data_IF_232916368990
#
_entry.id   IF_232916368990
#
_cell.length_a   1.000
_cell.length_b   1.000
_cell.length_c   1.000
_cell.angle_alpha   90.00
_cell.angle_beta   90.00
_cell.angle_gamma   90.00
#
_symmetry.space_group_name_H-M   'P 1'
#
loop_
_entity.id
_entity.type
_entity.pdbx_description
1 polymer ?
#
# COMPACT_ATOMS: atom_id res chain seq x y z
N UNK A 1 6.00 34.72 -14.95
CA UNK A 1 5.31 33.75 -13.65
C UNK A 1 5.94 32.73 -13.63
N UNK A 2 6.73 32.03 -12.82
CA UNK A 2 7.05 30.71 -13.12
C UNK A 2 5.72 29.70 -11.95
N UNK A 3 5.42 28.98 -13.07
CA UNK A 3 4.04 28.29 -11.96
C UNK A 3 5.25 27.25 -10.99
N UNK A 4 5.02 27.63 -9.52
CA UNK A 4 5.56 26.78 -9.18
C UNK A 4 4.79 25.13 -8.64
N UNK A 5 5.70 24.40 -9.48
CA UNK A 5 5.21 23.08 -9.44
C UNK A 5 4.72 22.25 -8.08
N UNK A 6 3.96 23.01 -7.67
CA UNK A 6 3.76 22.02 -5.80
C UNK A 6 3.23 20.85 -6.24
N UNK A 7 3.92 19.58 -5.90
CA UNK A 7 3.45 18.16 -6.06
C UNK A 7 2.30 17.82 -4.76
N UNK A 8 1.42 17.33 -4.69
CA UNK A 8 0.62 16.94 -4.01
C UNK A 8 1.47 16.23 -2.87
N UNK A 9 1.15 16.68 -1.89
CA UNK A 9 1.74 16.22 -0.43
C UNK A 9 0.58 15.68 1.12
N UNK A 10 0.98 14.91 1.49
CA UNK A 10 0.41 14.57 2.71
C UNK A 10 1.15 14.75 3.85
N UNK A 11 0.64 14.55 5.26
CA UNK A 11 1.51 14.47 6.30
C UNK A 11 1.58 12.82 6.08
N UNK A 12 2.84 12.83 6.37
CA UNK A 12 3.01 11.30 6.50
C UNK A 12 2.34 10.15 7.68
N UNK A 13 1.54 9.32 7.87
CA UNK A 13 0.57 8.60 8.06
C UNK A 13 1.72 7.92 9.59
N UNK A 14 1.46 8.27 10.75
CA UNK A 14 2.04 7.52 11.55
C UNK A 14 1.73 5.53 11.82
N UNK A 15 3.07 5.11 11.75
CA UNK A 15 2.84 3.41 11.66
C UNK A 15 2.60 3.20 13.43
N UNK A 16 1.19 3.07 13.03
CA UNK A 16 0.49 2.74 14.81
C UNK A 16 -0.83 2.30 14.56
N UNK A 17 -0.92 0.92 14.76
CA UNK A 17 -2.03 0.07 14.95
C UNK A 17 -3.67 0.65 15.08
N UNK A 18 -3.31 1.62 16.19
CA UNK A 18 -4.65 2.32 16.69
C UNK A 18 -5.25 3.33 15.25
N UNK A 19 -3.95 4.08 14.79
CA UNK A 19 -4.45 5.48 13.52
C UNK A 19 -5.09 4.18 12.45
N UNK A 20 -4.00 3.24 11.97
CA UNK A 20 -4.50 2.14 10.80
C UNK A 20 -5.48 1.40 10.83
N UNK A 21 -6.04 0.98 12.18
CA UNK A 21 -7.43 0.78 12.66
C UNK A 21 -8.51 1.70 11.89
N UNK A 22 -8.18 2.50 13.08
CA UNK A 22 -9.11 3.76 12.86
C UNK A 22 -9.07 4.13 11.62
N UNK A 23 -8.65 4.54 10.70
CA UNK A 23 -8.89 5.07 9.13
C UNK A 23 -9.27 3.88 8.40
N UNK A 24 -8.84 2.47 8.98
CA UNK A 24 -9.38 1.33 8.03
C UNK A 24 -11.16 1.09 8.57
N UNK A 25 -11.30 1.38 9.77
CA UNK A 25 -13.02 1.46 10.00
C UNK A 25 -13.84 2.31 9.10
N UNK A 26 -13.25 3.92 8.69
CA UNK A 26 -13.56 4.88 8.46
C UNK A 26 -13.60 4.12 6.78
N UNK A 27 -12.93 3.16 6.13
CA UNK A 27 -12.97 2.92 4.54
C UNK A 27 -13.77 1.38 4.92
N UNK A 28 -14.73 1.32 6.01
CA UNK A 28 -15.19 -0.22 5.60
C UNK A 28 -14.97 -1.11 5.98
N UNK A 29 -13.51 -1.45 6.78
CA UNK A 29 -13.19 -2.67 7.68
C UNK A 29 -13.99 -2.81 8.70
N UNK A 30 -14.65 -4.08 8.65
CA UNK A 30 -15.81 -4.84 9.50
C UNK A 30 -14.88 -5.36 11.42
N UNK A 31 -15.59 -4.79 12.45
CA UNK A 31 -15.52 -5.04 13.79
C UNK A 31 -14.55 -5.79 14.17
N UNK A 32 -14.41 -7.13 13.34
CA UNK A 32 -13.71 -8.56 13.37
C UNK A 32 -11.97 -8.27 12.56
N UNK A 33 -11.84 -7.49 12.23
CA UNK A 33 -10.70 -6.49 11.62
C UNK A 33 -10.02 -6.05 12.70
N UNK A 34 -8.82 -5.93 12.79
CA UNK A 34 -7.55 -4.68 13.41
C UNK A 34 -6.41 -4.80 12.62
N UNK A 35 -5.37 -3.68 12.95
CA UNK A 35 -4.14 -3.81 12.80
C UNK A 35 -3.62 -4.20 14.29
N UNK A 36 -2.52 -4.79 14.02
CA UNK A 36 -1.64 -5.00 15.50
C UNK A 36 -0.09 -4.99 14.91
N UNK A 37 0.42 -4.36 16.19
CA UNK A 37 1.97 -4.53 15.94
C UNK A 37 2.64 -5.91 15.79
N UNK A 38 3.46 -6.00 15.10
CA UNK A 38 4.47 -7.17 15.04
C UNK A 38 5.78 -6.93 15.42
N UNK A 39 6.06 -7.57 16.96
CA UNK A 39 7.43 -7.52 17.39
C UNK A 39 8.62 -7.96 17.04
N UNK A 40 8.18 -8.93 15.92
CA UNK A 40 9.36 -9.78 15.67
C UNK A 40 8.90 -10.48 14.65
N UNK A 41 9.53 -10.96 13.15
CA UNK A 41 9.30 -11.72 12.21
C UNK A 41 10.50 -12.83 12.26
N UNK A 42 10.93 -12.89 13.57
CA UNK A 42 12.58 -13.73 13.45
C UNK A 42 11.74 -14.88 15.13
N UNK A 43 11.82 -14.22 16.00
CA UNK A 43 11.14 -14.82 17.14
C UNK A 43 10.10 -15.57 17.31
N UNK A 44 9.88 -16.90 17.27
CA UNK A 44 8.44 -17.34 17.21
C UNK A 44 7.60 -17.24 18.45
N UNK A 45 7.85 -17.09 19.29
CA UNK A 45 6.93 -16.54 20.67
C UNK A 45 6.72 -14.97 20.52
N UNK A 46 7.01 -14.08 20.02
CA UNK A 46 6.75 -12.75 19.52
C UNK A 46 5.62 -12.64 18.54
N UNK A 47 6.29 -13.41 17.36
CA UNK A 47 4.98 -13.55 16.27
C UNK A 47 3.75 -14.38 16.73
N UNK A 48 4.22 -15.15 17.77
CA UNK A 48 2.59 -15.82 18.05
C UNK A 48 1.87 -14.57 18.58
N UNK A 49 2.19 -13.61 19.49
CA UNK A 49 1.17 -12.90 19.81
C UNK A 49 0.07 -11.78 18.65
N UNK A 50 0.85 -12.12 17.64
CA UNK A 50 -0.15 -11.79 16.24
C UNK A 50 -1.24 -12.52 16.12
N UNK A 51 -2.82 -11.83 16.37
CA UNK A 51 -3.72 -12.63 16.28
C UNK A 51 -3.92 -13.52 14.62
N UNK A 52 -4.57 -14.73 14.44
CA UNK A 52 -4.19 -15.15 13.29
C UNK A 52 -6.11 -15.44 13.07
N UNK A 53 -6.73 -15.77 11.45
CA UNK A 53 -5.90 -15.58 10.45
C UNK A 53 -5.35 -14.43 9.86
N UNK A 54 -3.57 -14.00 9.94
CA UNK A 54 -3.45 -12.63 9.45
C UNK A 54 -3.58 -12.30 8.09
N UNK A 55 -3.88 -11.18 7.53
CA UNK A 55 -3.98 -11.09 5.99
C UNK A 55 -3.39 -10.25 5.02
N UNK A 56 -3.01 -9.31 5.71
CA UNK A 56 -1.90 -8.67 5.69
C UNK A 56 -1.01 -8.26 6.55
N UNK A 57 0.40 -7.69 6.01
CA UNK A 57 1.49 -7.13 6.38
C UNK A 57 1.90 -5.98 5.94
N UNK A 58 2.01 -4.58 6.69
CA UNK A 58 2.51 -3.46 6.39
C UNK A 58 3.67 -3.47 6.88
N UNK A 59 4.72 -2.98 6.21
CA UNK A 59 6.11 -2.64 6.77
C UNK A 59 6.98 -1.47 6.19
N UNK A 60 6.91 -0.72 7.72
CA UNK A 60 7.51 0.21 7.49
C UNK A 60 9.23 0.10 7.65
N UNK A 61 9.64 0.69 6.37
CA UNK A 61 11.29 0.33 6.24
C UNK A 61 11.69 1.99 5.62
N UNK A 62 13.39 2.06 6.70
CA UNK A 62 13.90 3.92 6.03
C UNK A 62 14.42 2.89 4.60
N UNK A 63 13.80 3.72 3.61
CA UNK A 63 14.81 3.73 2.27
C UNK A 63 15.83 4.51 2.41
N UNK A 64 17.02 4.12 2.46
CA UNK A 64 18.51 4.82 1.97
C UNK A 64 18.32 5.72 0.66
N UNK A 65 18.35 6.55 0.79
CA UNK A 65 17.65 7.40 -0.23
C UNK A 65 18.57 7.58 -1.49
N UNK A 66 19.75 7.38 -1.33
CA UNK A 66 20.79 7.12 -2.49
C UNK A 66 19.96 5.64 -3.27
N UNK A 67 20.24 4.39 -2.98
CA UNK A 67 20.10 3.68 -3.78
C UNK A 67 18.96 2.44 -3.71
N UNK A 68 17.89 2.78 -3.18
CA UNK A 68 16.46 2.15 -3.23
C UNK A 68 15.77 2.65 -4.14
N UNK A 69 15.40 3.71 -4.86
CA UNK A 69 14.91 3.70 -6.22
C UNK A 69 15.83 2.94 -7.10
N UNK A 70 16.72 2.85 -7.54
CA UNK A 70 17.77 2.37 -8.19
C UNK A 70 17.93 0.89 -8.20
N UNK A 71 17.75 0.15 -6.52
CA UNK A 71 17.78 -1.18 -6.26
C UNK A 71 16.27 -2.18 -6.75
N UNK A 72 15.59 -1.02 -6.67
CA UNK A 72 13.89 -1.57 -6.91
C UNK A 72 13.69 -1.56 -8.50
N UNK A 73 14.51 -0.30 -8.92
CA UNK A 73 14.25 -0.71 -10.56
C UNK A 73 14.79 -1.34 -11.46
N UNK A 74 16.00 -1.99 -10.83
CA UNK A 74 17.28 -2.69 -11.11
C UNK A 74 16.63 -3.88 -11.05
N UNK A 75 15.60 -4.48 -10.34
CA UNK A 75 15.07 -5.40 -9.94
C UNK A 75 14.01 -5.97 -10.70
N UNK A 76 13.30 -4.67 -11.21
CA UNK A 76 12.18 -4.89 -11.87
C UNK A 76 11.94 -4.59 -13.30
N UNK A 77 13.50 -4.19 -13.89
CA UNK A 77 14.41 -4.29 -14.95
C UNK A 77 14.00 -5.57 -15.64
N UNK A 78 13.38 -6.24 -16.73
CA UNK A 78 13.52 -7.23 -17.33
C UNK A 78 12.23 -8.32 -16.66
N UNK A 79 11.50 -7.73 -15.56
CA UNK A 79 10.09 -8.79 -15.68
C UNK A 79 8.96 -7.69 -16.61
N UNK A 80 8.46 -9.05 -17.06
CA UNK A 80 7.38 -8.67 -17.71
C UNK A 80 6.00 -7.72 -17.28
N UNK A 81 5.89 -6.92 -17.69
CA UNK A 81 4.95 -5.85 -17.38
C UNK A 81 3.53 -6.65 -17.20
N UNK A 82 3.09 -6.61 -15.61
CA UNK A 82 1.46 -7.31 -15.55
C UNK A 82 0.74 -6.83 -16.60
N UNK A 83 0.13 -7.97 -16.98
CA UNK A 83 -1.32 -7.38 -18.36
C UNK A 83 -2.91 -8.02 -17.83
N UNK A 84 -2.67 -8.11 -16.95
CA UNK A 84 -4.07 -8.79 -16.43
C UNK A 84 -5.03 -7.25 -15.88
N UNK A 85 -6.01 -7.65 -16.34
CA UNK A 85 -7.21 -6.09 -15.83
C UNK A 85 -8.60 -7.13 -15.95
N UNK A 86 -9.32 -6.62 -15.12
CA UNK A 86 -10.65 -6.92 -14.53
C UNK A 86 -10.85 -8.29 -14.06
N UNK A 87 -11.81 -8.84 -14.28
CA UNK A 87 -12.38 -10.41 -13.56
C UNK A 87 -11.01 -11.18 -13.90
N UNK A 88 -10.03 -10.82 -14.63
CA UNK A 88 -8.35 -11.58 -14.71
C UNK A 88 -7.82 -11.08 -13.41
N UNK A 89 -8.16 -10.15 -12.87
CA UNK A 89 -7.25 -9.52 -11.77
C UNK A 89 -7.97 -10.03 -10.29
N UNK A 90 -6.70 -10.97 -9.96
CA UNK A 90 -6.84 -11.13 -8.44
C UNK A 90 -6.22 -10.28 -7.51
N UNK A 91 -5.67 -9.19 -7.86
CA UNK A 91 -5.62 -8.18 -6.97
C UNK A 91 -5.40 -7.05 -6.93
N UNK A 92 -5.76 -6.12 -6.25
CA UNK A 92 -6.13 -4.46 -6.70
C UNK A 92 -5.03 -3.88 -6.30
N UNK A 93 -4.43 -2.96 -6.72
CA UNK A 93 -3.30 -2.26 -6.41
C UNK A 93 -3.48 -0.55 -7.02
N UNK A 94 -2.94 0.49 -6.08
CA UNK A 94 -2.85 1.64 -6.75
C UNK A 94 -1.39 2.11 -6.27
N UNK A 95 -0.74 2.66 -7.30
CA UNK A 95 0.34 3.71 -8.14
C UNK A 95 0.28 4.60 -6.81
N UNK A 96 1.50 5.06 -6.05
CA UNK A 96 1.48 6.27 -5.10
C UNK A 96 1.77 7.56 -6.62
N UNK A 97 0.85 7.90 -6.22
CA UNK A 97 0.95 9.22 -6.85
C UNK A 97 1.02 11.12 -6.16
N UNK A 98 1.38 10.56 -4.90
CA UNK A 98 0.96 12.00 -4.07
C UNK A 98 2.20 11.17 -2.86
N UNK A 99 3.00 12.21 -2.67
CA UNK A 99 4.04 12.29 -1.90
C UNK A 99 4.06 12.71 -0.76
N UNK A 100 4.44 11.48 0.43
CA UNK A 100 4.12 11.32 1.53
C UNK A 100 3.00 10.60 2.13
N UNK A 101 2.17 10.06 0.83
CA UNK A 101 1.03 9.16 1.32
C UNK A 101 1.30 7.72 1.43
N UNK A 102 2.63 7.01 1.31
CA UNK A 102 2.85 5.59 1.44
C UNK A 102 2.00 4.33 2.50
N UNK A 103 1.77 5.41 3.77
CA UNK A 103 1.22 4.68 4.37
C UNK A 103 -0.52 4.73 4.26
N UNK A 104 -1.10 5.67 3.52
CA UNK A 104 -2.47 5.63 3.08
C UNK A 104 -2.29 4.50 2.16
N UNK A 105 -1.36 4.72 0.65
CA UNK A 105 -1.40 3.68 -0.17
C UNK A 105 -1.28 2.07 0.48
N UNK A 106 -0.02 1.78 1.65
CA UNK A 106 -0.27 0.63 2.00
C UNK A 106 -1.45 -0.14 2.79
N UNK A 107 -2.10 0.96 3.60
CA UNK A 107 -3.14 0.38 4.01
C UNK A 107 -4.81 0.02 3.05
N UNK A 108 -4.85 1.14 1.97
CA UNK A 108 -5.57 0.75 0.56
C UNK A 108 -5.02 -0.44 0.07
N UNK A 109 -4.15 -1.27 -0.04
CA UNK A 109 -3.96 -2.26 -0.61
C UNK A 109 -4.24 -3.17 0.16
N UNK A 110 -3.70 -3.17 2.21
CA UNK A 110 -4.13 -4.11 2.80
C UNK A 110 -6.12 -4.21 2.85
N UNK A 111 -6.42 -3.32 2.94
CA UNK A 111 -7.81 -3.20 2.81
C UNK A 111 -8.72 -3.83 1.64
N UNK A 112 -8.17 -3.73 0.47
CA UNK A 112 -8.89 -4.02 -0.72
C UNK A 112 -8.55 -5.50 -0.74
N UNK A 113 -7.22 -5.65 -0.57
CA UNK A 113 -6.85 -6.94 -0.79
C UNK A 113 -7.50 -8.48 0.38
N UNK A 114 -6.90 -8.13 1.70
CA UNK A 114 -7.30 -8.81 2.56
C UNK A 114 -8.43 -8.81 3.13
N UNK A 115 -9.43 -7.39 2.80
CA UNK A 115 -10.87 -7.69 3.75
C UNK A 115 -11.78 -7.99 2.31
N UNK A 116 -11.49 -7.75 0.64
CA UNK A 116 -12.21 -7.70 -0.39
C UNK A 116 -14.02 -8.31 -0.17
N UNK A 117 -13.48 -9.53 0.22
CA UNK A 117 -14.80 -9.94 0.06
C UNK A 117 -15.53 -9.28 1.40
N UNK A 118 -15.58 -9.31 2.35
CA UNK A 118 -16.35 -8.42 3.44
C UNK A 118 -16.65 -7.10 3.48
N UNK A 119 -16.05 -6.13 3.19
CA UNK A 119 -16.36 -5.08 2.63
C UNK A 119 -17.20 -4.65 1.79
N UNK A 120 -17.93 -5.96 1.30
CA UNK A 120 -19.15 -5.90 -0.06
C UNK A 120 -18.51 -4.88 -1.31
N UNK A 121 -19.53 -5.65 -1.91
CA UNK A 121 -18.98 -5.61 -3.72
C UNK A 121 -19.03 -3.48 -4.36
N UNK A 122 -19.87 -3.11 -3.41
CA UNK A 122 -20.16 -2.03 -3.55
C UNK A 122 -18.49 -0.41 -3.74
N UNK A 123 -17.28 -1.42 -3.23
CA UNK A 123 -16.29 -0.55 -2.99
C UNK A 123 -15.33 -0.92 -4.77
N UNK A 124 -16.07 -2.03 -5.25
CA UNK A 124 -15.47 -2.69 -6.46
C UNK A 124 -16.11 -1.26 -7.77
N UNK A 125 -17.20 -0.53 -7.61
CA UNK A 125 -18.18 0.25 -8.82
C UNK A 125 -17.56 1.03 -8.41
N UNK A 126 -16.56 2.28 -7.25
CA UNK A 126 -16.78 3.23 -6.98
C UNK A 126 -14.97 3.78 -7.16
N UNK A 127 -14.33 2.60 -7.23
CA UNK A 127 -12.96 3.01 -7.54
C UNK A 127 -12.41 2.14 -8.56
N UNK A 128 -12.76 2.30 -9.77
CA UNK A 128 -12.53 1.58 -10.88
C UNK A 128 -11.87 3.06 -11.78
N UNK A 129 -10.55 3.01 -11.60
CA UNK A 129 -9.35 3.56 -12.32
C UNK A 129 -8.32 3.23 -11.92
N UNK A 130 -8.21 1.92 -12.50
CA UNK A 130 -6.25 0.97 -12.91
C UNK A 130 -5.85 1.01 -11.94
N UNK A 131 -4.59 -0.15 -12.11
CA UNK A 131 -3.35 -0.54 -11.19
C UNK A 131 -3.48 -1.93 -10.86
N UNK A 132 -2.77 -2.76 -10.95
CA UNK A 132 -1.59 -3.47 -10.46
C UNK A 132 -1.15 -4.18 -9.71
N UNK A 133 0.34 -4.46 -9.54
CA UNK A 133 0.82 -5.53 -7.98
C UNK A 133 1.75 -5.01 -7.36
N UNK A 134 1.38 -4.81 -5.88
CA UNK A 134 2.04 -4.39 -4.50
C UNK A 134 3.56 -4.84 -4.68
N UNK A 135 3.94 -3.59 -4.76
CA UNK A 135 5.60 -3.31 -4.71
C UNK A 135 5.64 -2.11 -4.26
N UNK A 136 6.13 -0.93 -3.14
CA UNK A 136 5.65 0.25 -3.10
C UNK A 136 6.93 0.92 -3.99
N UNK A 137 6.02 1.85 -5.15
CA UNK A 137 6.73 2.77 -6.35
C UNK A 137 6.41 3.78 -6.17
N UNK A 138 7.07 5.15 -6.42
CA UNK A 138 6.56 6.23 -7.07
C UNK A 138 8.29 6.43 -8.10
N UNK A 139 7.62 6.70 -9.20
CA UNK A 139 8.55 7.17 -10.22
C UNK A 139 8.91 8.84 -10.03
N UNK A 140 9.45 9.77 -10.46
CA UNK A 140 10.03 10.51 -10.86
C UNK A 140 8.80 10.68 -12.47
N UNK A 141 8.26 11.52 -12.84
CA UNK A 141 7.81 11.87 -13.96
C UNK A 141 8.77 12.62 -14.86
N UNK A 142 9.08 11.63 -15.80
CA UNK A 142 10.42 12.36 -17.01
C UNK A 142 9.80 13.63 -17.21
N UNK A 143 10.20 14.82 -16.66
CA UNK A 143 10.04 15.74 -17.18
C UNK A 143 11.43 15.83 -18.58
N UNK A 144 11.14 15.64 -19.45
CA UNK A 144 11.98 15.85 -20.55
C UNK A 144 13.14 17.30 -20.85
N UNK A 145 14.43 17.04 -21.51
CA UNK A 145 15.13 17.65 -21.80
C UNK A 145 16.76 16.74 -22.16
#
# INVERSE_FOLDING_TARGET
MATTNTRLSYIPLESNPDVFTSLARRLGLPDRLAFHDVLSLAEPDLLALVPRPARALVLAFPAPEANYERRVRDREEGRPAHDKTGDAEDVVWFRQTIYNACGLYALLHAVANGAGDEIGWWWRLHFLFQCRVIVCWSPRVATGG
#
